data_IF_033165737886
#
_entry.id   IF_033165737886
#
_cell.length_a   1.000
_cell.length_b   1.000
_cell.length_c   1.000
_cell.angle_alpha   90.00
_cell.angle_beta   90.00
_cell.angle_gamma   90.00
#
_symmetry.space_group_name_H-M   'P 1'
#
loop_
_entity.id
_entity.type
_entity.pdbx_description
1 polymer ?
#
# COMPACT_ATOMS: atom_id res chain seq x y z
N UNK A 1 -21.70 10.13 9.52
CA UNK A 1 -22.85 8.95 9.67
C UNK A 1 -22.66 7.49 9.48
N UNK A 2 -23.33 6.77 9.61
CA UNK A 2 -22.66 5.43 9.98
C UNK A 2 -23.28 4.97 8.35
N UNK A 3 -24.56 5.67 7.64
CA UNK A 3 -24.69 5.93 6.43
C UNK A 3 -23.63 6.30 5.05
N UNK A 4 -22.76 7.25 5.52
CA UNK A 4 -22.02 7.73 4.26
C UNK A 4 -20.51 6.37 4.66
N UNK A 5 -20.59 5.96 6.19
CA UNK A 5 -19.03 4.88 5.88
C UNK A 5 -19.60 3.52 5.21
N UNK A 6 -20.71 3.60 5.53
CA UNK A 6 -21.27 1.91 4.34
C UNK A 6 -21.22 2.52 2.76
N UNK A 7 -21.74 3.56 2.36
CA UNK A 7 -21.34 4.33 1.30
C UNK A 7 -20.19 4.06 0.82
N UNK A 8 -18.71 4.86 1.42
CA UNK A 8 -17.94 4.96 0.91
C UNK A 8 -17.20 3.66 1.41
N UNK A 9 -17.36 2.85 1.88
CA UNK A 9 -17.11 1.42 1.90
C UNK A 9 -17.44 0.53 0.91
N UNK A 10 -18.60 0.48 0.58
CA UNK A 10 -19.30 0.17 -0.78
C UNK A 10 -18.39 0.89 -1.93
N UNK A 11 -18.36 2.28 -2.28
CA UNK A 11 -17.57 2.48 -3.36
C UNK A 11 -16.37 2.26 -3.33
N UNK A 12 -15.58 1.80 -2.34
CA UNK A 12 -14.37 1.57 -2.40
C UNK A 12 -14.26 -0.36 -2.88
N UNK A 13 -15.43 -0.81 -2.48
CA UNK A 13 -15.34 -2.63 -2.22
C UNK A 13 -15.40 -2.68 -3.77
N UNK A 14 -16.52 -2.12 -4.38
CA UNK A 14 -16.91 -2.32 -5.54
C UNK A 14 -15.66 -1.79 -6.65
N UNK A 15 -14.88 -0.57 -6.47
CA UNK A 15 -13.77 -0.67 -7.31
C UNK A 15 -12.94 -1.67 -7.48
N UNK A 16 -12.48 -1.89 -5.95
CA UNK A 16 -11.47 -3.41 -5.74
C UNK A 16 -11.64 -4.11 -6.29
N UNK A 17 -13.39 -4.57 -6.34
CA UNK A 17 -13.48 -6.04 -7.32
C UNK A 17 -13.68 -6.11 -8.69
N UNK A 18 -13.69 -4.81 -9.07
CA UNK A 18 -13.38 -4.63 -10.23
C UNK A 18 -12.14 -4.23 -10.78
N UNK A 19 -11.38 -4.23 -10.11
CA UNK A 19 -9.54 -3.50 -10.43
C UNK A 19 -9.02 -4.84 -10.45
N UNK A 20 -8.93 -5.54 -11.91
CA UNK A 20 -8.01 -6.91 -12.14
C UNK A 20 -6.62 -6.35 -12.46
N UNK A 21 -6.36 -5.04 -12.51
CA UNK A 21 -4.48 -4.87 -12.76
C UNK A 21 -4.50 -3.13 -12.39
N UNK A 22 -3.33 -2.49 -11.82
CA UNK A 22 -3.07 -1.29 -11.50
C UNK A 22 -1.99 -0.90 -11.77
N UNK A 23 -1.34 -0.11 -12.25
CA UNK A 23 -0.17 0.50 -13.17
C UNK A 23 -0.10 1.69 -12.22
N UNK A 24 0.62 2.40 -11.81
CA UNK A 24 1.12 3.73 -11.41
C UNK A 24 2.37 4.02 -11.14
N UNK A 25 2.78 5.21 -11.27
CA UNK A 25 3.84 5.96 -10.60
C UNK A 25 3.73 5.95 -9.19
N UNK A 26 4.90 6.50 -8.69
CA UNK A 26 4.71 7.37 -7.12
C UNK A 26 5.46 7.78 -6.74
N UNK A 27 5.65 8.62 -5.99
CA UNK A 27 6.34 9.50 -5.09
C UNK A 27 6.53 9.00 -3.55
N UNK A 28 7.52 8.69 -3.14
CA UNK A 28 7.36 8.35 -1.18
C UNK A 28 8.54 9.44 -0.64
N UNK A 29 7.83 9.81 -0.20
CA UNK A 29 8.89 10.90 1.01
C UNK A 29 8.56 9.72 2.68
N UNK A 30 9.75 10.03 3.28
CA UNK A 30 10.09 9.37 4.31
C UNK A 30 10.78 10.54 4.84
N UNK A 31 10.09 10.88 6.28
CA UNK A 31 10.48 11.22 7.19
C UNK A 31 11.24 11.11 8.44
N UNK A 32 12.34 10.92 8.47
CA UNK A 32 12.92 10.42 10.16
C UNK A 32 13.11 11.45 10.90
N UNK A 33 12.24 11.09 11.96
CA UNK A 33 11.99 11.96 13.18
C UNK A 33 13.45 12.65 14.26
N UNK A 34 13.91 11.31 14.50
CA UNK A 34 14.79 11.84 14.98
C UNK A 34 16.55 12.53 14.30
N UNK A 35 16.51 12.63 13.33
CA UNK A 35 17.68 13.10 12.53
C UNK A 35 17.00 14.55 11.63
N UNK A 36 15.74 14.42 11.78
CA UNK A 36 15.05 15.73 11.14
C UNK A 36 15.33 15.97 9.65
N UNK A 37 15.57 14.69 8.98
CA UNK A 37 16.02 14.23 7.44
C UNK A 37 14.75 13.94 6.95
N UNK A 38 14.89 14.16 5.40
CA UNK A 38 13.87 13.81 4.59
C UNK A 38 14.33 13.19 3.53
N UNK A 39 13.95 11.71 3.09
CA UNK A 39 14.31 10.85 1.82
C UNK A 39 13.04 11.13 1.18
N UNK A 40 13.56 11.32 -0.50
CA UNK A 40 12.31 11.18 -1.48
C UNK A 40 12.74 10.42 -2.20
N UNK A 41 11.96 9.50 -2.80
CA UNK A 41 11.97 8.53 -3.82
C UNK A 41 10.90 8.27 -4.32
N UNK A 42 11.39 7.61 -5.67
CA UNK A 42 10.13 8.14 -6.65
C UNK A 42 10.78 6.64 -7.72
N UNK A 43 9.07 5.57 -8.02
CA UNK A 43 8.98 4.72 -8.96
C UNK A 43 7.79 4.41 -9.12
N UNK A 44 7.94 3.06 -9.91
CA UNK A 44 6.44 2.36 -10.48
C UNK A 44 5.78 1.15 -9.89
N UNK A 45 4.67 1.26 -9.37
CA UNK A 45 3.96 0.06 -9.03
C UNK A 45 3.14 -0.63 -9.93
N UNK A 46 2.98 -2.24 -9.86
CA UNK A 46 2.06 -2.60 -10.79
C UNK A 46 1.44 -3.66 -9.73
N UNK A 47 0.12 -3.62 -9.61
CA UNK A 47 -0.36 -4.53 -8.95
C UNK A 47 -1.51 -5.43 -9.92
N UNK A 48 -1.65 -6.70 -9.77
CA UNK A 48 -2.55 -8.07 -10.31
C UNK A 48 -3.32 -8.74 -9.52
N UNK A 49 -4.44 -8.86 -9.92
CA UNK A 49 -5.26 -9.71 -9.19
C UNK A 49 -4.85 -10.86 -8.66
N UNK A 50 -5.21 -11.73 -7.58
CA UNK A 50 -4.86 -13.13 -6.72
C UNK A 50 -3.33 -12.47 -6.70
N UNK A 51 -3.23 -11.35 -5.73
CA UNK A 51 -2.11 -11.08 -5.17
C UNK A 51 -0.78 -10.52 -5.22
N UNK A 52 -0.45 -10.01 -7.06
CA UNK A 52 0.99 -10.25 -7.06
C UNK A 52 0.97 -8.79 -7.17
N UNK A 53 1.77 -8.06 -6.55
CA UNK A 53 2.43 -6.55 -6.42
C UNK A 53 4.00 -6.88 -6.39
N UNK A 54 4.32 -5.73 -7.89
CA UNK A 54 5.45 -5.21 -7.85
C UNK A 54 5.94 -3.85 -7.48
N UNK A 55 7.01 -3.65 -6.88
CA UNK A 55 6.86 -2.29 -5.92
C UNK A 55 8.89 -1.86 -6.28
N UNK A 56 8.70 -1.10 -7.69
CA UNK A 56 10.23 -0.45 -7.92
C UNK A 56 10.39 1.05 -7.92
N UNK A 57 11.55 1.19 -7.02
CA UNK A 57 11.91 2.28 -6.75
C UNK A 57 13.03 2.12 -8.28
N UNK A 58 13.32 3.75 -8.41
CA UNK A 58 14.19 4.24 -9.67
C UNK A 58 14.90 5.12 -9.10
N UNK A 59 14.78 6.08 -8.31
CA UNK A 59 15.50 6.75 -7.74
C UNK A 59 15.01 7.04 -5.89
N UNK A 60 16.12 7.26 -5.28
CA UNK A 60 17.75 7.66 -5.81
C UNK A 60 18.35 6.14 -5.74
N UNK A 61 17.76 5.59 -5.25
CA UNK A 61 18.41 3.93 -5.23
C UNK A 61 17.37 2.77 -5.87
N UNK A 62 18.12 1.75 -7.24
CA UNK A 62 17.15 0.84 -7.42
C UNK A 62 17.08 -0.08 -6.28
N UNK A 63 15.80 -0.14 -5.85
CA UNK A 63 15.11 -1.51 -5.07
C UNK A 63 13.80 -1.92 -5.80
N UNK A 64 13.71 -3.32 -5.92
CA UNK A 64 12.63 -3.79 -6.07
C UNK A 64 11.95 -4.95 -5.09
N UNK A 65 11.30 -4.49 -5.00
CA UNK A 65 9.92 -5.81 -4.16
C UNK A 65 9.32 -6.19 -4.93
N UNK A 66 9.20 -7.33 -5.45
CA UNK A 66 8.08 -8.57 -5.91
C UNK A 66 7.54 -9.40 -4.75
N UNK A 67 6.04 -9.41 -4.93
CA UNK A 67 5.56 -10.29 -3.87
C UNK A 67 4.12 -11.06 -5.11
N UNK A 68 4.70 -12.15 -4.96
CA UNK A 68 3.84 -13.20 -6.58
C UNK A 68 3.58 -14.31 -6.05
N UNK A 69 2.53 -15.11 -5.60
CA UNK A 69 2.28 -16.57 -5.43
C UNK A 69 2.73 -16.99 -3.56
N UNK A 70 2.15 -16.00 -2.82
CA UNK A 70 2.82 -16.23 -1.14
C UNK A 70 4.07 -16.00 -1.26
N UNK A 71 5.19 -15.73 -2.66
CA UNK A 71 6.59 -15.49 -2.56
C UNK A 71 7.31 -14.07 -2.77
N UNK A 72 8.38 -13.83 -1.87
CA UNK A 72 8.43 -12.30 -2.08
C UNK A 72 10.06 -12.48 -2.33
N UNK A 73 10.58 -11.83 -3.25
CA UNK A 73 11.65 -10.89 -4.04
C UNK A 73 12.09 -9.52 -3.23
N UNK A 74 13.00 -9.68 -3.17
CA UNK A 74 13.88 -8.02 -2.45
C UNK A 74 15.05 -8.33 -2.99
N UNK A 75 15.34 -7.11 -3.94
CA UNK A 75 16.64 -6.75 -5.17
C UNK A 75 17.24 -4.96 -4.86
N UNK A 76 18.09 -5.03 -4.52
CA UNK A 76 19.03 -4.14 -4.93
C UNK A 76 20.60 -3.56 -5.63
N UNK A 77 21.19 -3.22 -5.33
CA UNK A 77 21.96 -3.13 -6.14
C UNK A 77 23.30 -4.03 -6.06
N UNK A 78 23.48 -4.40 -4.86
CA UNK A 78 23.94 -5.42 -4.07
C UNK A 78 23.25 -6.60 -3.39
N UNK A 79 22.40 -7.06 -3.54
CA UNK A 79 21.30 -8.54 -3.18
C UNK A 79 20.36 -8.72 -3.76
N UNK A 80 20.11 -9.90 -3.46
CA UNK A 80 18.67 -10.09 -3.82
C UNK A 80 18.58 -11.38 -2.42
N UNK A 81 17.39 -11.47 -2.33
CA UNK A 81 16.82 -12.48 -1.47
C UNK A 81 15.29 -12.53 -1.74
N UNK A 82 15.36 -13.96 -1.53
CA UNK A 82 13.75 -14.39 -1.91
C UNK A 82 13.83 -15.80 -0.43
N UNK A 83 12.76 -15.26 -0.43
CA UNK A 83 11.67 -15.96 1.07
C UNK A 83 9.95 -16.35 0.46
N UNK A 84 9.83 -17.01 1.50
CA UNK A 84 8.07 -17.66 1.24
C UNK A 84 7.74 -16.22 2.48
N UNK A 85 6.29 -15.77 2.18
CA UNK A 85 5.83 -15.02 2.88
C UNK A 85 5.07 -15.41 3.67
N UNK A 86 4.40 -16.87 3.44
CA UNK A 86 3.45 -17.41 4.57
C UNK A 86 4.29 -17.92 5.25
N UNK A 87 5.64 -17.89 5.60
CA UNK A 87 6.73 -18.85 6.54
C UNK A 87 6.95 -17.42 7.64
N UNK A 88 6.71 -16.51 7.55
CA UNK A 88 7.75 -15.26 8.16
C UNK A 88 6.35 -14.24 8.57
N UNK A 89 5.78 -14.67 9.45
CA UNK A 89 4.58 -13.68 10.13
C UNK A 89 4.61 -11.75 9.55
N UNK A 90 5.90 -11.66 9.39
CA UNK A 90 6.55 -9.71 9.38
C UNK A 90 5.68 -9.52 8.05
N UNK A 91 6.60 -10.68 7.30
CA UNK A 91 6.44 -10.14 5.88
C UNK A 91 4.76 -10.47 4.91
N UNK A 92 4.04 -11.31 5.96
CA UNK A 92 2.51 -11.90 5.80
C UNK A 92 1.99 -10.69 5.80
N UNK A 93 2.41 -10.30 7.03
CA UNK A 93 1.68 -8.84 7.48
C UNK A 93 2.14 -7.97 6.48
N UNK A 94 3.01 -7.30 6.21
CA UNK A 94 3.56 -6.20 5.24
C UNK A 94 2.89 -6.49 3.89
N UNK A 95 3.19 -7.68 3.22
CA UNK A 95 2.24 -7.83 2.22
C UNK A 95 1.09 -7.95 2.22
N UNK A 96 0.09 -8.30 3.16
CA UNK A 96 -1.00 -8.02 3.62
C UNK A 96 -1.43 -6.52 3.44
N UNK A 97 -0.56 -5.71 4.25
CA UNK A 97 -1.11 -4.59 4.30
C UNK A 97 -0.82 -3.44 3.22
N UNK A 98 0.25 -3.90 2.05
CA UNK A 98 1.06 -3.55 1.01
C UNK A 98 -0.42 -3.54 -0.25
N UNK A 99 -0.84 -4.89 0.04
CA UNK A 99 -1.49 -5.07 -0.95
C UNK A 99 -3.30 -4.70 -0.81
N UNK A 100 -3.85 -4.40 0.69
CA UNK A 100 -5.05 -4.20 1.27
C UNK A 100 -4.71 -2.44 1.17
N UNK A 101 -3.55 -1.71 1.00
CA UNK A 101 -3.52 -0.26 0.44
C UNK A 101 -3.86 -0.48 -0.36
N UNK A 102 -3.45 -0.71 -1.62
CA UNK A 102 -3.64 -0.86 -2.95
C UNK A 102 -5.18 -0.85 -3.64
N UNK A 103 -5.39 -2.02 -3.01
CA UNK A 103 -7.04 -2.56 -3.39
C UNK A 103 -8.07 -1.71 -2.81
N UNK A 104 -8.07 -1.40 -1.55
CA UNK A 104 -8.69 -0.94 -0.62
C UNK A 104 -9.31 -1.76 0.69
N UNK A 105 -8.58 -2.94 0.63
CA UNK A 105 -8.94 -4.57 1.09
C UNK A 105 -9.29 -4.07 3.01
N UNK A 106 -8.18 -3.23 2.78
CA UNK A 106 -7.71 -2.96 4.29
C UNK A 106 -8.67 -1.83 5.06
N UNK A 107 -9.73 -1.99 4.63
CA UNK A 107 -10.78 -1.16 5.17
C UNK A 107 -12.03 -2.09 5.60
N UNK A 108 -11.98 -3.12 5.35
CA UNK A 108 -12.93 -4.36 5.82
C UNK A 108 -12.19 -5.36 6.79
N UNK A 109 -11.35 -4.97 7.12
CA UNK A 109 -10.43 -5.83 8.07
C UNK A 109 -10.79 -4.84 9.46
N UNK A 110 -11.87 -4.97 10.24
CA UNK A 110 -12.29 -4.48 11.55
C UNK A 110 -11.79 -5.12 12.66
N UNK A 111 -11.37 -6.59 12.44
CA UNK A 111 -10.82 -6.77 14.03
C UNK A 111 -9.46 -6.18 13.81
N UNK A 112 -8.22 -5.89 12.41
CA UNK A 112 -7.11 -5.66 12.38
C UNK A 112 -6.83 -4.22 12.83
N UNK A 113 -7.84 -3.45 12.32
CA UNK A 113 -8.29 -1.82 12.33
C UNK A 113 -9.19 -1.14 13.03
N UNK A 114 -9.35 -0.63 13.89
CA UNK A 114 -10.03 0.71 14.18
C UNK A 114 -9.99 1.46 13.11
N UNK A 115 -10.75 2.23 12.35
CA UNK A 115 -11.33 3.12 11.10
C UNK A 115 -11.61 4.38 11.54
N UNK A 116 -11.13 5.64 11.21
CA UNK A 116 -12.15 7.30 11.56
C UNK A 116 -12.11 7.69 10.07
N UNK A 117 -13.07 8.11 9.57
CA UNK A 117 -13.33 8.06 8.30
C UNK A 117 -13.79 9.99 8.27
N UNK A 118 -12.92 10.86 7.47
CA UNK A 118 -12.94 12.27 6.88
C UNK A 118 -13.56 12.76 5.85
N UNK A 119 -14.24 13.49 5.47
CA UNK A 119 -15.21 13.33 4.28
C UNK A 119 -14.51 15.14 3.71
N UNK A 120 -13.84 15.21 2.95
CA UNK A 120 -13.87 16.19 1.69
C UNK A 120 -14.60 16.59 0.86
N UNK A 121 -14.08 17.90 0.32
CA UNK A 121 -15.30 17.68 -1.23
C UNK A 121 -14.95 16.79 -1.75
N UNK A 122 -13.39 16.66 -2.57
CA UNK A 122 -13.44 15.79 -3.86
C UNK A 122 -12.38 14.39 -2.92
N UNK A 123 -12.36 14.32 -1.66
CA UNK A 123 -10.92 12.93 -1.31
C UNK A 123 -12.40 12.61 0.14
N UNK A 124 -12.02 11.18 0.23
CA UNK A 124 -12.15 10.64 1.67
C UNK A 124 -10.69 10.13 2.02
N UNK A 125 -10.55 10.21 3.62
CA UNK A 125 -9.15 9.75 4.19
C UNK A 125 -9.92 9.04 5.03
N UNK A 126 -9.22 7.53 5.03
CA UNK A 126 -9.88 6.79 5.83
C UNK A 126 -8.30 6.61 7.04
N UNK A 127 -8.50 7.16 8.42
CA UNK A 127 -7.45 6.80 9.01
C UNK A 127 -8.02 5.57 9.84
N UNK A 128 -6.55 4.51 9.72
CA UNK A 128 -6.43 3.49 10.52
C UNK A 128 -5.63 3.40 11.80
N UNK A 129 -5.94 2.51 12.62
CA UNK A 129 -5.37 2.80 14.00
C UNK A 129 -5.31 1.13 14.16
N UNK A 130 -3.88 0.25 13.97
CA UNK A 130 -4.02 -0.98 14.32
C UNK A 130 -4.16 -1.18 15.85
N UNK A 131 -5.08 -2.70 15.74
CA UNK A 131 -5.39 -3.26 17.00
C UNK A 131 -4.81 -4.80 17.35
N UNK A 132 -3.95 -5.14 16.31
CA UNK A 132 -2.84 -6.47 16.66
C UNK A 132 -1.43 -5.87 17.09
N UNK A 133 -1.17 -6.56 18.11
CA UNK A 133 0.13 -5.81 18.77
C UNK A 133 1.13 -6.15 17.83
N UNK A 134 1.20 -6.83 17.02
CA UNK A 134 2.28 -6.90 16.06
C UNK A 134 2.66 -5.92 15.17
N UNK A 135 1.22 -5.67 14.53
CA UNK A 135 1.20 -4.11 13.98
C UNK A 135 1.47 -2.93 14.49
N UNK A 136 1.01 -2.54 16.03
CA UNK A 136 1.11 -1.97 16.48
C UNK A 136 2.71 -1.66 17.19
N UNK A 137 3.76 -2.49 16.89
CA UNK A 137 5.38 -2.40 17.09
C UNK A 137 5.72 -1.46 15.45
N UNK A 138 4.87 -1.98 14.72
CA UNK A 138 5.63 -1.30 13.42
C UNK A 138 4.72 -0.09 12.94
N UNK A 139 3.83 0.10 13.38
CA UNK A 139 2.97 1.64 12.81
C UNK A 139 1.85 2.03 14.00
N UNK A 140 1.55 3.30 14.32
CA UNK A 140 0.69 3.65 15.06
C UNK A 140 -0.66 4.00 14.26
N UNK A 141 -0.26 4.57 13.19
CA UNK A 141 -1.27 4.64 11.90
C UNK A 141 -0.96 4.61 10.75
N UNK A 142 -2.24 4.15 9.85
CA UNK A 142 -2.38 3.90 8.31
C UNK A 142 -3.46 4.94 8.16
N UNK A 143 -3.28 5.96 7.01
CA UNK A 143 -4.32 7.45 6.13
C UNK A 143 -4.32 6.60 5.00
N UNK A 144 -5.24 6.47 4.67
CA UNK A 144 -5.64 6.25 3.03
C UNK A 144 -6.45 7.06 2.40
N UNK A 145 -5.47 8.16 1.33
CA UNK A 145 -6.80 9.13 1.14
C UNK A 145 -7.23 8.35 -0.49
N UNK A 146 -8.42 8.54 -0.52
CA UNK A 146 -9.62 8.12 -1.69
C UNK A 146 -9.78 9.50 -2.30
N UNK A 147 -9.69 9.43 -4.04
CA UNK A 147 -10.47 10.42 -4.79
C UNK A 147 -11.97 9.42 -4.69
N UNK A 148 -12.82 11.05 -4.83
CA UNK A 148 -14.29 10.55 -4.54
C UNK A 148 -14.68 10.41 -6.24
N UNK A 149 -13.48 10.95 -7.05
CA UNK A 149 -13.64 10.97 -8.65
C UNK A 149 -14.19 8.69 -9.43
N UNK A 150 -12.99 8.10 -8.80
CA UNK A 150 -12.61 7.38 -9.08
C UNK A 150 -12.34 6.05 -8.01
N UNK A 151 -12.39 6.61 -6.95
CA UNK A 151 -12.20 6.21 -5.63
C UNK A 151 -10.95 4.86 -5.64
N UNK A 152 -10.11 5.31 -6.66
CA UNK A 152 -8.90 4.71 -6.12
C UNK A 152 -8.01 5.43 -4.83
N UNK A 153 -7.03 4.51 -4.40
CA UNK A 153 -6.15 5.61 -3.44
C UNK A 153 -5.54 6.50 -4.40
N UNK A 154 -5.00 7.76 -3.65
CA UNK A 154 -4.02 8.72 -3.95
C UNK A 154 -2.54 8.68 -3.67
N UNK A 155 -3.31 8.76 -1.71
CA UNK A 155 -1.88 9.15 -1.16
C UNK A 155 -2.33 7.70 0.14
N UNK A 156 -0.94 7.45 0.35
CA UNK A 156 -0.71 6.13 1.71
C UNK A 156 -0.10 7.11 2.87
N UNK A 157 -0.11 7.12 3.67
CA UNK A 157 0.31 8.07 5.32
C UNK A 157 0.54 6.76 5.98
N UNK A 158 1.38 6.21 6.56
CA UNK A 158 2.35 5.69 7.73
C UNK A 158 2.92 6.11 8.22
N UNK A 159 2.42 6.45 10.07
CA UNK A 159 3.47 7.20 11.34
C UNK A 159 3.81 5.53 11.76
N UNK A 160 4.92 5.35 12.03
CA UNK A 160 5.88 4.33 12.81
C UNK A 160 6.22 5.08 13.84
N UNK A 161 6.22 3.66 14.77
CA UNK A 161 6.35 4.24 16.34
C UNK A 161 7.37 4.63 17.13
N UNK A 162 8.28 4.88 16.33
CA UNK A 162 9.88 5.85 16.30
C UNK A 162 9.11 7.06 15.81
N UNK A 163 8.23 8.06 15.45
CA UNK A 163 7.65 8.88 14.95
C UNK A 163 8.18 9.51 13.51
N UNK A 164 8.84 8.42 12.77
CA UNK A 164 9.09 8.60 11.79
C UNK A 164 7.81 7.93 10.78
N UNK A 165 7.66 8.94 9.71
CA UNK A 165 6.50 9.29 8.77
C UNK A 165 6.57 9.06 7.68
N UNK A 166 5.71 8.17 6.39
CA UNK A 166 5.89 7.39 5.20
C UNK A 166 5.02 8.34 4.19
N UNK A 167 4.98 8.76 3.33
CA UNK A 167 3.98 9.41 2.51
C UNK A 167 3.99 8.79 1.11
N UNK A 168 3.50 8.06 0.70
CA UNK A 168 3.07 7.81 -0.81
C UNK A 168 1.91 7.90 -1.81
N UNK A 169 2.52 9.03 -2.56
CA UNK A 169 1.55 9.32 -3.76
C UNK A 169 1.65 8.44 -4.86
N UNK A 170 0.38 8.85 -5.46
CA UNK A 170 0.17 8.00 -6.58
C UNK A 170 -0.10 8.40 -7.54
N UNK A 171 0.35 8.71 -8.99
CA UNK A 171 0.41 9.38 -10.05
C UNK A 171 -0.05 8.35 -11.30
N UNK A 172 -0.16 9.00 -12.40
CA UNK A 172 -0.35 8.16 -13.76
C UNK A 172 -1.06 6.89 -14.03
N UNK A 173 -1.83 6.65 -13.02
CA UNK A 173 -3.05 5.80 -12.64
C UNK A 173 -3.78 5.21 -14.18
N UNK A 174 -3.06 3.36 -14.25
CA UNK A 174 -3.90 2.78 -15.36
C UNK A 174 -4.10 1.44 -14.46
N UNK A 175 -5.73 1.60 -15.39
CA UNK A 175 -6.74 0.15 -14.37
C UNK A 175 -7.22 -0.72 -15.23
N UNK A 176 -6.70 -1.88 -15.18
CA UNK A 176 -7.14 -2.90 -16.30
C UNK A 176 -6.69 -2.91 -17.38
N UNK A 177 -5.14 -2.52 -17.28
CA UNK A 177 -4.44 -2.70 -18.74
C UNK A 177 -3.70 -4.07 -18.61
N UNK A 178 -3.60 -4.62 -19.66
CA UNK A 178 -2.81 -5.59 -19.79
C UNK A 178 -1.20 -5.31 -19.10
N UNK A 179 -1.24 -6.46 -18.06
CA UNK A 179 0.32 -6.50 -17.17
C UNK A 179 0.98 -7.89 -17.54
N UNK A 180 2.08 -7.95 -18.42
CA UNK A 180 2.95 -9.28 -18.62
C UNK A 180 3.10 -9.65 -16.71
N UNK A 181 2.94 -10.99 -17.10
CA UNK A 181 2.93 -11.58 -15.42
C UNK A 181 4.88 -11.74 -15.36
N UNK A 182 5.73 -11.81 -16.61
CA UNK A 182 6.98 -11.61 -16.44
C UNK A 182 7.73 -10.89 -15.46
N UNK A 183 6.90 -9.78 -14.98
CA UNK A 183 6.76 -8.34 -13.94
C UNK A 183 6.40 -9.16 -12.86
N UNK A 184 6.24 -10.53 -12.73
CA UNK A 184 5.86 -10.39 -10.99
C UNK A 184 6.38 -12.01 -10.77
N UNK A 185 7.73 -12.84 -12.04
CA UNK A 185 8.38 -13.66 -11.74
C UNK A 185 9.70 -13.49 -10.65
N UNK A 186 9.71 -14.33 -9.60
CA UNK A 186 10.60 -14.54 -8.62
C UNK A 186 11.63 -15.63 -9.19
N UNK A 187 12.46 -15.87 -9.82
CA UNK A 187 13.47 -16.59 -10.53
C UNK A 187 14.41 -16.59 -9.48
#
# INVERSE_FOLDING_TARGET
>A
TETQKKEIKSNISKISSTTNSLQCNFTQKKEISVLAEKFVSEGIMYFKKQNSLRWQYDTPYKYLFILSGGKVLIKNESRTDKFDANTNKLFRGISEIMIGCVNGTMLTNENKFSSQYYVGQNTVVVKMTPKDKELKKMMTTVSLTFSKKDWLVQTIEMMEQGGDKTIINFTTKHVNKAISDDLFRIN
#
